data_IF_735196359742
#
_entry.id   IF_735196359742
#
_cell.length_a   1.000
_cell.length_b   1.000
_cell.length_c   1.000
_cell.angle_alpha   90.00
_cell.angle_beta   90.00
_cell.angle_gamma   90.00
#
_symmetry.space_group_name_H-M   'P 1'
#
loop_
_entity.id
_entity.type
_entity.pdbx_description
1 polymer ?
#
# COMPACT_ATOMS: atom_id res chain seq x y z
N UNK A 1 -3.98 -13.99 -3.10
CA UNK A 1 -3.63 -12.34 -3.50
C UNK A 1 -2.81 -11.76 -4.39
N UNK A 2 -3.40 -11.95 -5.48
CA UNK A 2 -2.16 -11.48 -6.66
C UNK A 2 -0.94 -10.43 -6.09
N UNK A 3 0.25 -10.48 -6.36
CA UNK A 3 1.31 -9.82 -6.02
C UNK A 3 1.11 -8.50 -7.14
N UNK A 4 1.10 -7.55 -6.03
CA UNK A 4 1.10 -6.07 -7.17
C UNK A 4 2.04 -6.13 -7.95
N UNK A 5 2.09 -4.72 -9.30
CA UNK A 5 2.71 -5.04 -10.48
C UNK A 5 4.20 -4.32 -9.60
N UNK A 6 3.63 -3.20 -8.59
CA UNK A 6 4.86 -2.75 -7.96
C UNK A 6 5.65 -3.40 -6.99
N UNK A 7 5.29 -4.52 -6.12
CA UNK A 7 6.00 -5.35 -5.47
C UNK A 7 6.43 -6.11 -6.43
N UNK A 8 6.21 -6.82 -7.55
CA UNK A 8 7.01 -7.39 -8.43
C UNK A 8 8.01 -6.94 -9.17
N UNK A 9 8.31 -5.33 -9.47
CA UNK A 9 9.19 -4.44 -9.72
C UNK A 9 10.22 -4.67 -8.45
N UNK A 10 9.47 -4.58 -7.33
CA UNK A 10 10.72 -4.18 -6.10
C UNK A 10 11.67 -5.19 -5.46
N UNK A 11 10.70 -6.19 -5.31
CA UNK A 11 11.31 -7.50 -5.25
C UNK A 11 12.71 -8.30 -6.66
N UNK A 12 12.06 -7.36 -7.85
CA UNK A 12 13.03 -8.18 -8.96
C UNK A 12 14.27 -7.32 -8.63
N UNK A 13 14.16 -5.91 -8.62
CA UNK A 13 14.89 -5.23 -8.32
C UNK A 13 15.85 -5.72 -7.04
N UNK A 14 15.61 -5.60 -6.00
CA UNK A 14 15.90 -6.22 -4.86
C UNK A 14 17.05 -7.10 -4.72
N UNK A 15 16.30 -8.56 -5.51
CA UNK A 15 16.88 -9.58 -6.14
C UNK A 15 18.58 -9.15 -7.41
N UNK A 16 18.16 -8.35 -8.18
CA UNK A 16 18.96 -7.73 -9.14
C UNK A 16 20.14 -7.22 -8.55
N UNK A 17 20.12 -6.62 -7.47
CA UNK A 17 21.02 -5.18 -6.61
C UNK A 17 21.69 -6.46 -5.83
N UNK A 18 20.93 -7.66 -5.05
CA UNK A 18 21.85 -8.34 -4.38
C UNK A 18 23.00 -9.33 -5.44
N UNK A 19 22.25 -9.74 -6.44
CA UNK A 19 22.75 -10.81 -7.48
C UNK A 19 24.47 -9.89 -7.70
N UNK A 20 24.43 -8.34 -8.05
CA UNK A 20 25.09 -7.71 -8.39
C UNK A 20 26.55 -7.65 -7.33
N UNK A 21 25.96 -7.08 -6.43
CA UNK A 21 26.91 -7.24 -5.04
C UNK A 21 27.88 -8.64 -5.23
N UNK A 22 26.48 -9.87 -5.07
CA UNK A 22 27.89 -11.09 -4.80
C UNK A 22 28.88 -11.36 -6.17
N UNK A 23 28.45 -10.85 -7.19
CA UNK A 23 29.53 -11.38 -8.65
C UNK A 23 30.70 -10.26 -8.84
N UNK A 24 30.11 -8.68 -7.99
CA UNK A 24 30.82 -8.12 -7.81
C UNK A 24 32.60 -8.25 -6.47
N UNK A 25 31.84 -8.66 -5.63
CA UNK A 25 32.27 -8.87 -3.83
C UNK A 25 31.92 -9.52 -3.20
N UNK A 26 33.18 -9.75 -2.96
CA UNK A 26 33.12 -11.64 -2.44
C UNK A 26 32.97 -11.21 -0.57
N UNK A 27 33.67 -9.74 -0.12
CA UNK A 27 33.39 -9.51 1.16
C UNK A 27 32.28 -8.89 1.66
N UNK A 28 31.29 -8.39 0.64
CA UNK A 28 29.79 -8.67 0.41
C UNK A 28 29.00 -9.49 -0.01
N UNK A 29 29.42 -10.74 0.21
CA UNK A 29 28.66 -11.86 -0.37
C UNK A 29 27.38 -12.40 0.73
N UNK A 30 27.75 -12.11 1.92
CA UNK A 30 26.92 -12.57 2.67
C UNK A 30 25.79 -11.66 2.58
N UNK A 31 26.09 -10.21 2.78
CA UNK A 31 25.07 -8.96 2.43
C UNK A 31 24.12 -9.30 1.56
N UNK A 32 25.16 -9.70 0.13
CA UNK A 32 24.27 -10.09 -1.19
C UNK A 32 23.20 -10.87 -1.35
N UNK A 33 23.70 -11.74 -0.66
CA UNK A 33 22.77 -13.24 -0.28
C UNK A 33 21.25 -13.03 0.68
N UNK A 34 21.50 -12.01 1.63
CA UNK A 34 20.25 -11.69 2.29
C UNK A 34 19.69 -10.55 1.64
N UNK A 35 20.06 -9.46 0.80
CA UNK A 35 19.32 -8.56 -0.17
C UNK A 35 18.37 -9.37 -0.74
N UNK A 36 19.31 -10.57 -1.49
CA UNK A 36 18.34 -11.46 -2.79
C UNK A 36 17.19 -12.58 -2.07
N UNK A 37 16.95 -13.02 -0.75
CA UNK A 37 16.42 -13.76 0.09
C UNK A 37 15.00 -12.56 0.49
N UNK A 38 15.42 -11.01 0.92
CA UNK A 38 14.57 -10.30 1.33
C UNK A 38 13.51 -9.28 -0.34
N UNK A 39 14.14 -9.84 -1.29
CA UNK A 39 13.51 -9.33 -2.59
C UNK A 39 12.36 -11.17 -2.74
N UNK A 40 12.65 -12.35 -2.50
CA UNK A 40 12.17 -13.36 -2.52
C UNK A 40 11.37 -12.79 -1.71
N UNK A 41 11.49 -12.73 -0.20
CA UNK A 41 10.22 -12.65 0.57
C UNK A 41 9.12 -11.45 0.54
N UNK A 42 9.35 -10.41 -0.38
CA UNK A 42 8.87 -9.63 -0.79
C UNK A 42 7.70 -9.82 -1.68
N UNK A 43 8.11 -10.82 -2.57
CA UNK A 43 7.12 -11.42 -3.79
C UNK A 43 6.55 -12.78 -2.88
N UNK A 44 7.08 -13.46 -2.10
CA UNK A 44 5.86 -14.40 -1.26
C UNK A 44 5.02 -14.02 -0.75
N UNK A 45 5.57 -12.66 -0.10
CA UNK A 45 4.63 -11.88 1.37
C UNK A 45 4.40 -10.84 0.92
N UNK A 46 3.52 -10.73 -0.56
CA UNK A 46 2.54 -8.99 -0.67
C UNK A 46 2.13 -8.84 0.56
N UNK A 47 2.70 -7.64 1.13
CA UNK A 47 2.36 -7.32 2.66
C UNK A 47 0.63 -6.90 2.57
N UNK A 48 -0.04 -7.89 3.41
CA UNK A 48 -1.78 -7.27 3.05
C UNK A 48 -1.45 -6.02 4.25
N UNK A 49 -1.02 -5.94 4.51
CA UNK A 49 -0.64 -4.46 5.71
C UNK A 49 -0.28 -3.31 5.12
N UNK A 50 0.20 -3.35 3.95
CA UNK A 50 0.43 -2.07 3.11
C UNK A 50 -1.05 -1.19 2.88
N UNK A 51 -1.64 -2.19 2.28
CA UNK A 51 -3.37 -2.32 1.37
C UNK A 51 -4.21 -1.16 2.69
N UNK A 52 -3.98 -1.91 3.48
CA UNK A 52 -5.01 -1.60 4.95
C UNK A 52 -4.44 0.13 5.21
N UNK A 53 -3.29 0.92 4.99
CA UNK A 53 -3.19 1.84 5.59
C UNK A 53 -3.19 3.20 4.66
N UNK A 54 -3.43 3.23 3.15
CA UNK A 54 -3.69 3.76 2.06
C UNK A 54 -5.37 3.77 1.66
N UNK A 55 -6.02 4.93 2.32
CA UNK A 55 -7.39 4.51 2.03
C UNK A 55 -7.85 4.84 0.33
N UNK A 56 -8.35 3.36 -0.14
CA UNK A 56 -8.75 3.12 -1.94
C UNK A 56 -9.37 4.35 -2.02
N UNK A 57 -9.20 5.29 -3.36
CA UNK A 57 -9.40 5.95 -3.71
C UNK A 57 -11.41 6.19 -3.80
N UNK A 58 -11.53 4.79 -3.81
CA UNK A 58 -13.00 4.41 -3.48
C UNK A 58 -13.54 4.85 -2.42
N UNK A 59 -12.89 4.53 -1.12
CA UNK A 59 -13.41 4.91 0.22
C UNK A 59 -13.03 6.26 0.28
N UNK A 60 -12.46 7.13 -0.34
CA UNK A 60 -12.05 8.39 0.17
C UNK A 60 -13.16 9.03 -1.01
N UNK A 61 -14.04 8.72 -2.26
CA UNK A 61 -15.27 8.97 -2.65
C UNK A 61 -16.22 8.81 -2.04
N UNK A 62 -16.40 7.76 -1.55
CA UNK A 62 -17.65 7.53 -0.68
C UNK A 62 -17.68 8.41 0.38
N UNK A 63 -16.32 8.30 1.28
CA UNK A 63 -16.16 9.21 2.43
C UNK A 63 -16.87 10.56 1.82
N UNK A 64 -16.06 11.35 0.91
CA UNK A 64 -16.67 12.40 0.09
C UNK A 64 -18.06 12.52 0.56
N UNK A 65 -19.16 11.87 -0.45
CA UNK A 65 -20.38 11.53 -0.77
C UNK A 65 -20.84 11.60 0.38
N UNK A 66 -20.80 10.64 1.88
CA UNK A 66 -21.16 10.69 2.91
C UNK A 66 -20.82 12.27 3.53
N UNK A 67 -20.42 13.08 3.30
CA UNK A 67 -19.62 14.33 3.45
C UNK A 67 -20.45 15.43 3.30
N UNK A 68 -20.97 15.49 1.96
CA UNK A 68 -21.36 16.08 1.26
C UNK A 68 -23.36 15.86 1.63
N UNK A 69 -23.27 14.53 1.60
CA UNK A 69 -25.04 14.47 2.69
C UNK A 69 -25.03 15.22 3.49
N UNK A 70 -24.32 15.02 4.59
CA UNK A 70 -24.01 15.50 5.67
C UNK A 70 -24.39 16.86 5.54
N UNK A 71 -23.30 17.86 5.22
CA UNK A 71 -23.60 19.15 5.02
C UNK A 71 -24.45 19.99 4.56
N UNK A 72 -24.85 18.75 3.55
CA UNK A 72 -26.45 19.38 2.94
C UNK A 72 -27.40 19.27 3.62
N UNK A 73 -27.32 18.34 4.57
CA UNK A 73 -28.50 17.76 5.59
C UNK A 73 -28.30 19.38 6.67
N UNK A 74 -27.80 19.99 7.19
CA UNK A 74 -28.01 21.31 8.03
C UNK A 74 -28.20 22.21 7.03
N UNK A 75 -28.64 22.17 5.89
CA UNK A 75 -28.61 23.59 5.10
C UNK A 75 -30.69 23.12 4.77
N UNK A 76 -30.76 22.12 4.65
CA UNK A 76 -31.57 21.20 4.36
C UNK A 76 -32.96 21.11 5.57
N UNK A 77 -32.35 21.19 6.72
CA UNK A 77 -33.20 20.62 8.00
C UNK A 77 -34.24 22.02 7.92
N UNK A 78 -35.52 22.18 8.34
CA UNK A 78 -36.20 22.82 8.29
C UNK A 78 -36.74 23.11 9.66
N UNK A 79 -35.79 23.81 10.50
CA UNK A 79 -36.09 23.90 11.70
C UNK A 79 -35.89 22.84 12.44
N UNK A 80 -34.79 22.59 13.49
CA UNK A 80 -34.80 21.32 14.56
C UNK A 80 -35.50 21.49 15.68
N UNK A 81 -37.03 22.05 15.55
CA UNK A 81 -37.70 22.53 16.67
C UNK A 81 -39.20 22.15 16.35
N UNK A 82 -39.51 21.55 15.13
CA UNK A 82 -40.10 20.36 14.82
C UNK A 82 -40.60 19.50 14.58
N UNK A 83 -39.77 18.40 16.28
CA UNK A 83 -40.28 17.51 16.45
C UNK A 83 -41.00 17.29 17.54
N UNK A 84 -42.44 17.30 16.79
CA UNK A 84 -43.67 16.97 18.31
C UNK A 84 -43.03 15.55 18.59
#
# INVERSE_FOLDING_TARGET
MLPTKTEIITGLVLSAIGGLIVALSTDFASFGWYLMLLGIAVYLLPGPQIRHFFPTKARLRQNARKASIEGVSWWLSPLPWMTV
#
